data_IF_990993081264
#
_entry.id   IF_990993081264
#
_cell.length_a   1.000
_cell.length_b   1.000
_cell.length_c   1.000
_cell.angle_alpha   90.00
_cell.angle_beta   90.00
_cell.angle_gamma   90.00
#
_symmetry.space_group_name_H-M   'P 1'
#
loop_
_entity.id
_entity.type
_entity.pdbx_description
1 polymer ?
#
# COMPACT_ATOMS: atom_id res chain seq x y z
N UNK A 1 -12.37 -2.98 -22.44
CA UNK A 1 -11.76 -1.98 -22.48
C UNK A 1 -10.98 -1.33 -21.51
N UNK A 2 -9.36 -1.50 -21.52
CA UNK A 2 -8.75 -1.19 -20.53
C UNK A 2 -9.33 0.53 -19.26
N UNK A 3 -9.04 0.36 -18.26
CA UNK A 3 -9.60 1.72 -17.50
C UNK A 3 -8.05 2.53 -17.57
N UNK A 4 -8.26 3.78 -18.21
CA UNK A 4 -7.17 4.57 -18.05
C UNK A 4 -6.99 5.48 -16.35
N UNK A 5 -6.18 5.16 -15.85
CA UNK A 5 -5.58 5.30 -14.68
C UNK A 5 -5.65 6.93 -14.28
N UNK A 6 -5.98 7.45 -13.57
CA UNK A 6 -5.80 8.74 -13.11
C UNK A 6 -4.56 9.09 -12.06
N UNK A 7 -3.31 9.57 -12.40
CA UNK A 7 -2.04 9.78 -11.37
C UNK A 7 -2.01 11.43 -11.08
N UNK A 8 -2.12 11.76 -9.97
CA UNK A 8 -1.64 12.81 -9.02
C UNK A 8 -0.39 13.08 -9.03
N UNK A 9 0.43 13.74 -9.30
CA UNK A 9 1.98 14.01 -8.91
C UNK A 9 1.91 15.27 -7.84
N UNK A 10 1.97 15.15 -7.12
CA UNK A 10 2.66 15.96 -6.06
C UNK A 10 4.15 16.31 -5.55
N UNK A 11 4.68 16.99 -6.10
CA UNK A 11 6.32 17.73 -6.58
C UNK A 11 6.61 18.98 -6.47
N UNK A 12 7.45 19.66 -5.45
CA UNK A 12 7.70 20.79 -5.81
C UNK A 12 8.72 21.24 -7.17
N UNK A 13 9.40 20.70 -6.95
CA UNK A 13 10.43 20.45 -7.99
C UNK A 13 9.72 20.47 -9.58
N UNK A 14 9.90 21.76 -10.49
CA UNK A 14 8.51 21.72 -11.52
C UNK A 14 9.72 20.89 -12.72
N UNK A 15 10.91 20.81 -12.59
CA UNK A 15 10.89 19.81 -13.93
C UNK A 15 11.56 18.39 -13.82
N UNK A 16 11.30 17.48 -12.20
CA UNK A 16 10.98 16.59 -12.21
C UNK A 16 9.14 16.16 -12.09
N UNK A 17 8.45 17.51 -11.60
CA UNK A 17 7.30 17.45 -11.98
C UNK A 17 6.47 17.18 -13.83
N UNK A 18 6.90 18.36 -14.45
CA UNK A 18 6.76 18.02 -15.64
C UNK A 18 7.47 16.51 -16.31
N UNK A 19 8.44 16.53 -15.89
CA UNK A 19 9.20 15.04 -16.65
C UNK A 19 8.47 13.94 -16.39
N UNK A 20 7.66 14.53 -15.22
CA UNK A 20 7.09 12.79 -14.34
C UNK A 20 5.49 12.89 -15.51
N UNK A 21 4.73 14.12 -16.00
CA UNK A 21 3.10 14.47 -16.10
C UNK A 21 3.84 13.98 -17.96
N UNK A 22 4.50 14.38 -18.43
CA UNK A 22 4.93 13.90 -19.81
C UNK A 22 5.34 12.28 -19.48
N UNK A 23 6.01 11.98 -19.24
CA UNK A 23 6.67 10.38 -19.14
C UNK A 23 5.49 9.49 -19.02
N UNK A 24 4.36 10.02 -18.06
CA UNK A 24 3.13 9.03 -17.69
C UNK A 24 2.16 9.08 -18.68
N UNK A 25 1.89 10.47 -19.30
CA UNK A 25 0.96 10.67 -20.31
C UNK A 25 1.45 9.84 -21.47
N UNK A 26 2.93 9.56 -22.03
CA UNK A 26 3.28 8.82 -23.06
C UNK A 26 3.14 7.46 -22.72
N UNK A 27 2.93 6.80 -21.54
CA UNK A 27 2.61 5.37 -20.96
C UNK A 27 1.07 5.56 -21.23
N UNK A 28 0.18 6.39 -21.76
CA UNK A 28 -1.21 6.15 -21.34
C UNK A 28 -2.18 6.44 -19.74
N UNK A 29 -1.35 6.95 -19.38
CA UNK A 29 -1.74 7.27 -17.86
C UNK A 29 -2.71 8.96 -17.96
N UNK A 30 -3.59 8.67 -17.47
CA UNK A 30 -4.04 10.42 -17.45
C UNK A 30 -3.49 10.96 -16.26
N UNK A 31 -2.15 11.83 -16.13
CA UNK A 31 -1.33 12.90 -15.34
C UNK A 31 -1.60 14.06 -15.00
N UNK A 32 -2.46 14.59 -13.62
CA UNK A 32 -2.28 15.37 -13.04
C UNK A 32 -1.28 15.67 -12.52
N UNK A 33 -0.76 17.13 -12.03
CA UNK A 33 0.48 17.46 -11.22
C UNK A 33 0.43 19.00 -10.45
N UNK A 34 0.47 18.96 -9.08
CA UNK A 34 0.38 20.40 -8.73
C UNK A 34 1.89 20.47 -7.81
N UNK A 35 2.40 21.13 -6.96
CA UNK A 35 3.31 22.00 -6.79
C UNK A 35 3.30 21.44 -5.28
N UNK A 36 2.12 21.41 -4.38
CA UNK A 36 1.84 21.84 -2.92
C UNK A 36 0.94 20.22 -2.61
N UNK A 37 0.82 19.85 -1.19
CA UNK A 37 -0.38 19.21 -0.27
C UNK A 37 -1.67 20.17 -0.96
N UNK A 38 -1.70 21.43 -0.33
CA UNK A 38 -2.33 22.34 -0.63
C UNK A 38 -3.01 22.57 -1.82
N UNK A 39 -2.40 22.32 -3.19
CA UNK A 39 -3.12 22.68 -4.51
C UNK A 39 -3.40 21.13 -4.49
N UNK A 40 -3.14 19.73 -4.17
CA UNK A 40 -3.99 18.75 -3.95
C UNK A 40 -4.95 18.32 -3.75
N UNK A 41 -5.55 19.07 -2.50
CA UNK A 41 -6.51 18.91 -1.78
C UNK A 41 -7.70 19.06 -2.54
N UNK A 42 -7.84 20.38 -3.62
CA UNK A 42 -8.81 20.14 -4.59
C UNK A 42 -8.95 19.77 -5.66
N UNK A 43 -8.14 19.24 -5.96
CA UNK A 43 -7.68 18.30 -6.88
C UNK A 43 -8.38 17.19 -6.58
N UNK A 44 -8.13 16.30 -5.40
CA UNK A 44 -8.42 15.03 -5.07
C UNK A 44 -9.87 14.97 -4.55
N UNK A 45 -10.50 16.85 -4.79
CA UNK A 45 -12.43 16.13 -4.40
C UNK A 45 -12.69 16.18 -5.33
N UNK A 46 -12.20 16.94 -6.10
CA UNK A 46 -13.03 16.96 -7.83
C UNK A 46 -13.03 16.11 -8.79
N UNK A 47 -11.82 15.20 -8.71
CA UNK A 47 -11.35 13.97 -9.37
C UNK A 47 -11.42 12.67 -9.05
N UNK A 48 -11.84 11.81 -9.71
CA UNK A 48 -11.27 10.13 -9.11
C UNK A 48 -9.92 9.92 -9.54
N UNK A 49 -8.82 10.06 -8.43
CA UNK A 49 -7.76 9.54 -8.77
C UNK A 49 -7.36 8.56 -8.33
N UNK A 50 -6.75 7.23 -8.79
CA UNK A 50 -6.19 6.26 -8.77
C UNK A 50 -4.58 6.33 -7.88
N UNK A 51 -4.13 7.21 -8.02
CA UNK A 51 -2.85 6.96 -7.64
C UNK A 51 -1.93 7.95 -7.32
N UNK A 52 -1.59 8.56 -5.97
CA UNK A 52 -0.46 9.80 -5.39
C UNK A 52 0.79 9.69 -5.88
N UNK A 53 1.52 10.46 -6.84
CA UNK A 53 3.27 10.17 -6.46
C UNK A 53 3.27 11.13 -6.12
N UNK A 54 3.73 10.73 -4.33
CA UNK A 54 3.77 12.12 -3.71
C UNK A 54 5.24 12.13 -2.79
N UNK A 55 6.07 13.26 -3.14
CA UNK A 55 7.19 13.79 -2.66
C UNK A 55 7.18 13.65 -1.03
N UNK A 56 7.93 13.48 -0.38
CA UNK A 56 8.14 13.45 0.94
C UNK A 56 8.78 15.02 0.82
N UNK A 57 9.79 15.39 0.56
CA UNK A 57 9.94 16.93 0.67
C UNK A 57 9.03 18.24 0.20
N UNK A 58 7.99 18.27 0.91
CA UNK A 58 7.33 19.35 0.19
C UNK A 58 7.31 20.77 0.91
N UNK A 59 7.58 21.36 0.37
CA UNK A 59 7.56 22.89 1.12
C UNK A 59 6.73 23.24 1.96
N UNK A 60 6.54 23.47 3.32
CA UNK A 60 5.46 23.89 4.41
C UNK A 60 4.49 22.88 4.79
N UNK A 61 4.28 22.18 3.94
CA UNK A 61 3.96 20.63 4.84
C UNK A 61 4.85 19.16 4.47
N UNK A 62 4.71 18.62 5.50
CA UNK A 62 5.06 17.06 5.77
C UNK A 62 4.61 16.13 4.84
N UNK A 63 5.24 15.72 3.47
CA UNK A 63 4.72 14.62 2.51
C UNK A 63 4.23 13.57 3.32
N UNK A 64 5.03 12.96 4.73
CA UNK A 64 4.54 11.91 5.58
C UNK A 64 3.08 12.27 6.17
N UNK A 65 3.10 13.79 6.69
CA UNK A 65 1.06 14.11 7.25
C UNK A 65 0.45 14.19 6.36
N UNK A 66 0.30 14.95 5.26
CA UNK A 66 -0.14 14.25 3.64
C UNK A 66 -0.76 13.08 3.87
N UNK A 67 0.65 12.27 3.55
CA UNK A 67 0.38 10.77 2.91
C UNK A 67 -0.50 9.80 4.41
N UNK A 68 -0.83 10.39 5.25
CA UNK A 68 -1.30 9.92 6.48
C UNK A 68 -2.86 10.59 6.84
N UNK A 69 -2.98 11.73 6.30
CA UNK A 69 -4.17 12.42 6.03
C UNK A 69 -5.01 12.04 5.11
N UNK A 70 -4.23 11.28 3.58
CA UNK A 70 -5.50 10.52 2.72
C UNK A 70 -5.41 9.17 3.17
N UNK A 71 -4.54 8.38 3.98
CA UNK A 71 -5.30 7.66 4.60
C UNK A 71 -6.04 7.37 5.89
N UNK A 72 -6.10 8.11 6.35
CA UNK A 72 -7.11 8.28 7.12
C UNK A 72 -8.82 8.47 6.70
N UNK A 73 -8.58 9.42 5.16
CA UNK A 73 -9.66 9.46 4.66
C UNK A 73 -10.49 8.47 3.99
N UNK A 74 -9.44 7.36 3.50
CA UNK A 74 -9.57 5.73 2.29
C UNK A 74 -9.31 6.49 1.06
N UNK A 75 -8.66 7.44 0.97
CA UNK A 75 -7.81 8.20 -0.18
C UNK A 75 -6.95 7.41 -1.31
N UNK A 76 -6.74 7.41 -1.88
CA UNK A 76 -5.90 6.74 -3.43
C UNK A 76 -4.81 6.03 -2.86
N UNK A 77 -4.54 5.27 -3.96
CA UNK A 77 -3.05 4.16 -3.68
C UNK A 77 -1.75 5.57 -3.27
N UNK A 78 -0.45 5.74 -2.57
CA UNK A 78 0.31 6.24 -2.67
C UNK A 78 1.68 5.74 -3.07
N UNK A 79 2.32 5.99 -3.75
CA UNK A 79 3.71 5.84 -4.00
C UNK A 79 4.68 7.20 -3.38
N UNK A 80 5.15 7.07 -2.40
CA UNK A 80 6.47 7.89 -2.12
C UNK A 80 7.23 8.30 -2.99
N UNK A 81 7.63 8.98 -3.56
CA UNK A 81 9.09 9.57 -3.62
C UNK A 81 10.07 10.50 -2.57
N UNK A 82 11.34 9.85 -2.57
CA UNK A 82 11.88 10.45 -1.24
C UNK A 82 13.48 10.42 -1.98
N UNK A 83 14.21 11.32 -1.47
CA UNK A 83 15.65 11.85 -1.24
C UNK A 83 16.47 10.99 -0.26
N UNK A 84 15.35 10.66 0.77
CA UNK A 84 15.92 10.25 1.75
C UNK A 84 16.82 8.60 1.68
N UNK A 85 17.54 8.42 1.59
CA UNK A 85 18.36 7.08 1.27
C UNK A 85 18.63 5.90 2.62
N UNK A 86 17.91 6.25 3.34
CA UNK A 86 18.40 5.68 4.92
C UNK A 86 17.31 4.52 4.74
N UNK A 87 17.38 3.03 5.39
CA UNK A 87 16.54 2.74 5.47
C UNK A 87 15.52 2.53 7.11
N UNK A 88 15.73 3.69 7.58
CA UNK A 88 15.17 4.10 8.71
C UNK A 88 13.82 5.21 7.74
N UNK A 89 14.13 5.78 6.85
CA UNK A 89 13.21 6.51 6.53
C UNK A 89 12.18 5.78 5.49
N UNK A 90 12.70 4.83 5.21
CA UNK A 90 11.76 3.98 4.06
C UNK A 90 10.55 2.78 4.95
N UNK A 91 11.04 2.38 6.17
CA UNK A 91 10.11 2.16 7.38
C UNK A 91 9.41 2.99 7.62
N UNK A 92 9.46 4.24 7.80
CA UNK A 92 8.56 5.30 8.12
C UNK A 92 7.62 5.53 7.76
N UNK A 93 7.94 5.46 6.55
CA UNK A 93 6.76 6.41 5.29
C UNK A 93 5.74 4.65 5.16
N UNK A 94 6.32 4.19 4.69
CA UNK A 94 5.76 2.59 4.98
C UNK A 94 4.46 2.56 6.34
N UNK A 95 5.23 3.16 7.61
CA UNK A 95 4.21 3.10 8.49
C UNK A 95 2.97 3.84 8.50
N UNK A 96 3.41 5.07 7.62
CA UNK A 96 2.41 6.26 7.11
C UNK A 96 1.22 5.67 6.53
N UNK A 97 1.57 4.72 6.01
CA UNK A 97 0.22 3.97 5.04
C UNK A 97 0.71 4.10 3.63
N UNK A 98 1.98 4.41 2.93
CA UNK A 98 1.81 4.45 1.73
C UNK A 98 2.15 2.95 1.24
N UNK A 99 1.59 3.02 -0.38
CA UNK A 99 1.75 1.41 -1.06
C UNK A 99 3.00 0.91 -1.40
N UNK A 100 3.90 1.94 -1.77
CA UNK A 100 5.16 1.79 -2.11
C UNK A 100 5.73 3.10 -1.83
N UNK A 101 7.69 2.81 -2.14
CA UNK A 101 8.47 3.88 -1.74
C UNK A 101 9.13 3.65 -3.25
N UNK A 102 9.85 4.99 -3.99
CA UNK A 102 10.98 4.78 -4.46
C UNK A 102 12.31 6.02 -4.20
N UNK A 103 13.24 5.93 -4.10
CA UNK A 103 13.80 6.74 -3.87
C UNK A 103 14.32 7.76 -5.08
N UNK A 104 14.87 8.50 -4.90
CA UNK A 104 15.61 9.79 -5.65
C UNK A 104 17.51 9.72 -5.43
N UNK A 105 17.82 9.28 -6.69
CA UNK A 105 17.78 9.68 -8.59
C UNK A 105 16.77 8.03 -8.60
N UNK A 106 15.93 8.02 -9.50
CA UNK A 106 14.93 6.84 -9.79
C UNK A 106 15.13 6.82 -11.05
N UNK A 107 14.83 5.46 -11.45
CA UNK A 107 14.80 5.20 -12.84
C UNK A 107 12.96 5.53 -13.20
N UNK A 108 12.69 6.11 -14.78
CA UNK A 108 11.44 6.26 -14.99
C UNK A 108 11.16 4.39 -15.30
N UNK A 109 11.76 3.88 -15.61
CA UNK A 109 10.89 2.32 -16.12
C UNK A 109 10.85 1.39 -14.87
N UNK A 110 11.72 2.00 -13.79
CA UNK A 110 11.31 1.39 -11.97
C UNK A 110 10.41 1.55 -11.40
N UNK A 111 10.13 3.05 -11.71
CA UNK A 111 8.72 3.87 -11.28
C UNK A 111 7.91 3.17 -11.92
N UNK A 112 7.41 3.48 -13.37
CA UNK A 112 6.46 2.69 -13.90
C UNK A 112 6.13 1.04 -13.74
N UNK A 113 7.52 0.21 -13.75
CA UNK A 113 6.80 -0.83 -13.26
C UNK A 113 6.18 -1.34 -11.42
N UNK A 114 6.62 -0.28 -10.61
CA UNK A 114 5.82 0.03 -9.53
C UNK A 114 4.61 0.63 -9.64
N UNK A 115 4.26 1.79 -10.06
CA UNK A 115 3.38 2.04 -10.52
C UNK A 115 2.15 1.43 -11.12
N UNK A 116 2.40 0.31 -12.03
CA UNK A 116 1.81 -0.76 -12.55
C UNK A 116 1.26 -1.43 -11.46
N UNK A 117 2.67 -2.41 -10.46
CA UNK A 117 1.74 -3.11 -9.88
C UNK A 117 1.24 -2.72 -8.82
N UNK A 118 1.31 -1.62 -8.29
CA UNK A 118 0.30 -0.83 -7.44
C UNK A 118 -1.11 -0.98 -7.85
N UNK A 119 -1.33 -0.31 -9.26
CA UNK A 119 -2.48 -0.18 -9.85
C UNK A 119 -3.20 -1.02 -10.42
N UNK A 120 -2.41 -2.49 -10.53
CA UNK A 120 -2.90 -3.87 -10.89
C UNK A 120 -3.61 -4.53 -9.91
N UNK A 121 -4.05 -4.03 -8.50
CA UNK A 121 -4.32 -4.07 -7.64
C UNK A 121 -5.68 -4.02 -7.63
N UNK A 122 -6.48 -4.54 -7.29
CA UNK A 122 -8.25 -4.06 -7.22
C UNK A 122 -8.50 -2.59 -6.47
N UNK A 123 -8.99 -2.13 -7.46
CA UNK A 123 -9.37 -0.54 -6.75
C UNK A 123 -10.36 -0.98 -6.01
N UNK A 124 -9.88 0.49 -4.95
CA UNK A 124 -11.04 0.62 -3.58
C UNK A 124 -12.24 1.29 -4.12
N UNK A 125 -12.82 0.25 -4.11
CA UNK A 125 -14.50 0.73 -3.80
C UNK A 125 -15.00 0.62 -5.61
N UNK A 126 -14.79 -0.13 -6.50
CA UNK A 126 -15.40 -1.03 -7.11
C UNK A 126 -16.69 -1.81 -7.02
N UNK A 127 -17.84 -1.74 -6.73
CA UNK A 127 -18.82 -2.97 -6.66
C UNK A 127 -18.44 -4.21 -7.18
N UNK A 128 -17.97 -4.92 -6.99
CA UNK A 128 -18.37 -6.61 -7.55
C UNK A 128 -18.98 -6.89 -7.03
N UNK A 129 -19.72 -7.32 -7.98
CA UNK A 129 -21.20 -8.36 -7.50
C UNK A 129 -21.30 -9.41 -6.55
N UNK A 130 -20.27 -9.68 -5.85
CA UNK A 130 -20.15 -10.67 -4.74
C UNK A 130 -18.64 -9.70 -4.28
N UNK A 131 -18.65 -9.29 -3.08
CA UNK A 131 -17.75 -8.40 -2.12
C UNK A 131 -16.93 -9.92 -1.28
N UNK A 132 -15.81 -10.22 -1.79
CA UNK A 132 -14.74 -11.02 -1.35
C UNK A 132 -14.52 -10.48 0.39
N UNK A 133 -15.12 -11.44 1.27
CA UNK A 133 -15.40 -11.50 2.87
C UNK A 133 -14.32 -12.82 2.93
N UNK A 134 -13.15 -12.63 3.77
CA UNK A 134 -12.76 -13.66 4.26
C UNK A 134 -12.12 -13.38 5.71
N UNK A 135 -13.40 -14.66 6.63
CA UNK A 135 -13.05 -14.58 7.74
C UNK A 135 -12.61 -15.76 8.41
N UNK A 136 -11.88 -15.08 10.02
CA UNK A 136 -11.18 -16.16 10.28
C UNK A 136 -11.14 -15.59 11.89
N UNK A 137 -10.67 -16.10 12.92
CA UNK A 137 -10.66 -15.68 14.35
C UNK A 137 -11.63 -14.36 14.81
N UNK A 138 -12.73 -14.34 14.30
CA UNK A 138 -13.70 -13.74 14.59
C UNK A 138 -13.18 -12.54 13.62
N UNK A 139 -12.50 -12.40 12.66
CA UNK A 139 -12.31 -10.86 12.02
C UNK A 139 -13.09 -11.44 10.63
N UNK A 140 -13.39 -10.05 10.25
CA UNK A 140 -13.75 -9.84 9.00
C UNK A 140 -12.80 -9.27 7.80
N UNK A 141 -12.29 -9.81 7.21
CA UNK A 141 -11.29 -9.15 6.25
C UNK A 141 -11.95 -9.01 5.09
N UNK A 142 -12.12 -7.56 4.39
CA UNK A 142 -12.45 -6.96 3.15
C UNK A 142 -11.38 -6.69 2.53
N UNK A 143 -11.02 -7.49 1.32
CA UNK A 143 -9.20 -7.37 1.03
C UNK A 143 -9.95 -5.93 -0.21
N UNK A 144 -11.01 -5.80 -1.09
CA UNK A 144 -11.04 -4.53 -1.61
C UNK A 144 -11.36 -3.44 -1.19
N UNK A 145 -12.12 -3.24 -0.01
CA UNK A 145 -12.29 -2.20 0.81
C UNK A 145 -10.80 -2.00 1.77
N UNK A 146 -9.94 -2.75 1.64
CA UNK A 146 -8.61 -2.87 2.70
C UNK A 146 -9.18 -2.31 4.33
N UNK A 147 -10.07 -3.19 4.65
CA UNK A 147 -9.83 -3.02 5.97
C UNK A 147 -10.46 -4.59 6.82
N UNK A 148 -10.33 -4.48 7.69
CA UNK A 148 -10.79 -5.82 8.91
C UNK A 148 -11.72 -4.83 9.71
N UNK A 149 -12.60 -5.87 10.16
CA UNK A 149 -13.69 -5.72 11.03
C UNK A 149 -13.37 -6.58 12.09
N UNK A 150 -13.00 -6.00 13.46
CA UNK A 150 -12.80 -6.86 14.59
C UNK A 150 -13.59 -7.67 14.87
N UNK A 151 -13.29 -8.45 16.06
CA UNK A 151 -14.68 -9.05 16.60
C UNK A 151 -15.24 -8.28 17.59
N UNK A 152 -14.97 -7.14 18.07
CA UNK A 152 -16.02 -6.35 18.69
C UNK A 152 -16.17 -5.18 17.70
N UNK A 153 -16.66 -5.75 16.62
CA UNK A 153 -17.03 -4.50 15.60
C UNK A 153 -16.54 -3.65 15.03
N UNK A 154 -15.50 -3.06 15.27
CA UNK A 154 -14.23 -1.79 15.19
C UNK A 154 -13.76 -2.12 13.57
N UNK A 155 -13.92 -1.42 12.88
CA UNK A 155 -13.30 -1.11 11.88
C UNK A 155 -11.71 -0.70 11.56
N UNK A 156 -11.20 -1.25 10.96
CA UNK A 156 -9.21 -1.35 11.03
C UNK A 156 -8.46 -0.98 10.19
N UNK A 157 -8.85 -0.10 9.22
CA UNK A 157 -7.98 -0.44 7.92
C UNK A 157 -6.44 -0.24 7.92
N UNK A 158 -6.08 -0.89 6.53
CA UNK A 158 -5.30 -1.52 5.69
C UNK A 158 -4.63 -1.15 4.88
N UNK A 159 -3.36 -0.53 4.80
CA UNK A 159 -2.66 -0.10 3.72
C UNK A 159 -2.57 -1.31 3.01
N UNK A 160 -2.32 -1.03 1.63
CA UNK A 160 -2.27 -1.83 0.42
C UNK A 160 -1.18 -3.31 0.64
N UNK A 161 -0.59 -2.63 1.09
CA UNK A 161 1.11 -3.68 1.43
C UNK A 161 0.49 -4.12 2.23
N UNK A 162 0.36 -4.56 3.68
CA UNK A 162 -0.94 -4.68 4.39
C UNK A 162 -2.05 -6.06 4.30
N UNK A 163 -2.91 -5.14 3.46
CA UNK A 163 -4.17 -5.87 2.21
C UNK A 163 -3.24 -7.05 2.01
N UNK A 164 -2.22 -6.46 0.72
CA UNK A 164 -1.98 -8.06 -0.20
C UNK A 164 -0.90 -9.01 0.81
N UNK A 165 -0.18 -8.77 1.95
CA UNK A 165 -0.12 -10.00 2.56
C UNK A 165 -0.42 -10.48 3.77
N UNK A 166 -1.98 -9.76 3.87
CA UNK A 166 -2.83 -10.51 4.52
C UNK A 166 -3.66 -11.60 3.52
N UNK A 167 -3.82 -10.86 2.69
CA UNK A 167 -4.40 -12.32 1.32
C UNK A 167 -3.48 -12.97 0.89
N UNK A 168 -1.96 -13.18 0.92
CA UNK A 168 -1.35 -13.81 0.73
C UNK A 168 -1.39 -14.85 2.36
N UNK A 169 -1.72 -14.54 3.47
CA UNK A 169 -1.37 -15.13 4.35
C UNK A 169 -3.08 -16.16 4.56
N UNK A 170 -4.27 -15.13 3.91
CA UNK A 170 -5.84 -16.11 3.77
C UNK A 170 -5.30 -17.29 2.96
N UNK A 171 -4.73 -17.02 1.94
CA UNK A 171 -4.48 -18.10 1.03
C UNK A 171 -3.71 -19.23 1.37
N UNK A 172 -2.94 -19.32 2.08
CA UNK A 172 -1.60 -20.43 2.70
C UNK A 172 -1.59 -20.70 3.78
N UNK A 173 -2.96 -20.54 4.56
CA UNK A 173 -3.42 -20.89 5.42
C UNK A 173 -2.51 -22.30 5.85
N UNK A 174 -1.27 -22.32 7.51
CA UNK A 174 -1.03 -23.47 7.92
C UNK A 174 0.14 -23.53 7.14
N UNK A 175 0.95 -22.82 6.52
CA UNK A 175 1.79 -23.03 5.41
C UNK A 175 2.96 -22.04 5.80
N UNK A 176 4.17 -22.35 6.18
CA UNK A 176 5.48 -21.54 6.48
C UNK A 176 5.80 -21.47 4.98
N UNK A 177 5.68 -19.63 5.05
CA UNK A 177 6.20 -18.73 4.00
C UNK A 177 7.50 -18.05 4.21
N UNK A 178 8.92 -18.51 3.57
CA UNK A 178 9.64 -17.81 3.55
C UNK A 178 9.29 -16.24 3.41
N UNK A 179 10.09 -15.24 3.78
CA UNK A 179 10.20 -13.87 3.80
C UNK A 179 10.44 -13.55 1.64
N UNK A 180 10.91 -13.92 1.11
CA UNK A 180 11.33 -14.49 -0.27
C UNK A 180 9.69 -14.62 -0.77
N UNK A 181 9.21 -15.86 -0.11
CA UNK A 181 8.19 -15.96 -0.79
C UNK A 181 6.93 -15.37 -0.68
N UNK A 182 6.88 -14.52 0.38
CA UNK A 182 6.17 -13.55 0.82
C UNK A 182 5.73 -12.22 -0.19
N UNK A 183 7.09 -11.32 -0.18
CA UNK A 183 7.17 -10.70 -1.24
C UNK A 183 6.68 -11.22 -2.69
N UNK A 184 7.69 -12.28 -3.25
CA UNK A 184 6.69 -12.93 -4.32
C UNK A 184 5.14 -12.92 -4.73
N UNK A 185 4.78 -13.40 -3.74
CA UNK A 185 3.17 -13.61 -3.40
C UNK A 185 2.44 -12.47 -3.71
N UNK A 186 2.94 -11.50 -2.94
CA UNK A 186 2.09 -10.24 -1.89
C UNK A 186 2.30 -9.41 -3.61
N UNK A 187 3.40 -8.84 -4.15
CA UNK A 187 3.80 -8.06 -5.27
C UNK A 187 4.51 -8.51 -6.46
N UNK A 188 4.08 -9.86 -7.05
CA UNK A 188 4.92 -10.28 -8.22
C UNK A 188 6.21 -10.69 -8.04
N UNK A 189 7.10 -11.22 -9.05
CA UNK A 189 8.21 -11.72 -9.57
C UNK A 189 8.88 -10.34 -9.93
N UNK A 190 10.07 -10.04 -9.12
CA UNK A 190 11.10 -8.57 -9.61
C UNK A 190 11.16 -7.79 -9.06
N UNK A 191 10.48 -8.02 -7.50
CA UNK A 191 10.64 -6.20 -6.69
C UNK A 191 11.96 -6.77 -5.90
N UNK A 192 12.35 -5.40 -6.13
CA UNK A 192 14.05 -5.34 -5.41
C UNK A 192 13.24 -5.51 -3.81
N UNK A 193 12.80 -5.76 -2.88
CA UNK A 193 12.14 -5.25 -1.47
C UNK A 193 13.00 -6.28 -0.74
N UNK A 194 14.08 -5.20 0.47
CA UNK A 194 14.78 -5.79 1.32
C UNK A 194 13.54 -6.68 2.11
N UNK A 195 14.14 -7.73 2.62
CA UNK A 195 13.68 -8.87 3.46
C UNK A 195 12.95 -8.31 4.63
N UNK A 196 13.91 -7.08 5.10
CA UNK A 196 13.45 -6.65 6.70
C UNK A 196 11.78 -6.18 6.43
N UNK A 197 11.32 -5.31 4.94
CA UNK A 197 10.40 -4.98 4.92
C UNK A 197 8.84 -5.91 5.14
N UNK A 198 9.49 -7.13 5.32
CA UNK A 198 8.21 -7.92 4.91
C UNK A 198 8.20 -8.03 6.51
N UNK A 199 8.89 -8.00 7.55
CA UNK A 199 8.88 -8.30 9.09
C UNK A 199 8.42 -6.92 9.80
N UNK A 200 8.70 -5.90 9.28
CA UNK A 200 8.08 -4.72 9.63
C UNK A 200 6.42 -5.15 9.40
N UNK A 201 6.13 -5.17 8.29
CA UNK A 201 4.60 -5.83 7.94
C UNK A 201 3.61 -6.49 8.57
N UNK A 202 4.35 -7.65 8.72
CA UNK A 202 4.41 -8.58 9.66
C UNK A 202 3.65 -7.87 11.31
N UNK A 203 4.49 -7.50 11.29
CA UNK A 203 4.62 -6.28 12.70
C UNK A 203 3.51 -5.65 12.79
N UNK A 204 3.27 -4.59 11.67
CA UNK A 204 2.06 -4.23 11.95
C UNK A 204 0.46 -5.22 11.77
N UNK A 205 0.56 -6.10 10.69
CA UNK A 205 -0.50 -6.69 10.82
C UNK A 205 -0.77 -7.33 12.34
N UNK A 206 0.11 -7.91 12.99
CA UNK A 206 -0.12 -8.41 14.33
C UNK A 206 -0.46 -7.06 15.42
N UNK A 207 -0.25 -6.09 15.08
CA UNK A 207 -0.28 -5.03 16.20
C UNK A 207 -1.78 -4.72 16.04
N UNK A 208 -2.42 -5.02 14.57
CA UNK A 208 -3.87 -4.75 14.21
C UNK A 208 -4.35 -5.91 13.81
N UNK A 209 -4.12 -6.78 14.40
CA UNK A 209 -4.83 -8.49 14.49
C UNK A 209 -4.95 -8.90 16.35
N UNK A 210 -3.72 -8.42 16.99
CA UNK A 210 -3.74 -8.61 18.42
C UNK A 210 -4.97 -8.09 19.48
N UNK A 211 -5.84 -7.48 18.59
CA UNK A 211 -6.90 -6.00 19.30
C UNK A 211 -6.81 -5.77 20.53
N UNK A 212 -7.70 -6.48 22.08
CA UNK A 212 -7.14 -6.31 22.81
C UNK A 212 -6.57 -7.42 24.43
N UNK A 213 -6.22 -8.29 22.91
CA UNK A 213 -5.64 -9.49 23.89
C UNK A 213 -4.11 -10.07 22.95
N UNK A 214 -2.66 -9.55 23.46
CA UNK A 214 -1.47 -10.15 23.04
C UNK A 214 -1.44 -11.37 23.08
N UNK A 215 -2.53 -12.63 23.28
CA UNK A 215 -2.29 -13.82 23.07
C UNK A 215 -2.44 -14.40 21.62
N UNK A 216 -3.44 -13.33 21.13
CA UNK A 216 -4.27 -13.70 19.95
C UNK A 216 -3.05 -13.88 18.56
N UNK A 217 -1.69 -15.07 18.48
CA UNK A 217 -0.94 -15.11 17.45
C UNK A 217 -1.32 -15.41 16.04
N UNK A 218 -1.84 -14.86 15.60
CA UNK A 218 -2.72 -14.92 14.30
C UNK A 218 -1.53 -15.83 13.38
N UNK A 219 -0.47 -14.75 13.20
CA UNK A 219 0.32 -15.19 12.50
C UNK A 219 1.73 -15.60 13.27
N UNK A 220 2.48 -16.51 12.76
CA UNK A 220 3.46 -17.42 13.77
C UNK A 220 4.85 -17.19 13.09
N UNK A 221 6.02 -16.84 14.02
CA UNK A 221 7.29 -16.85 13.44
C UNK A 221 7.93 -18.12 13.49
N UNK A 222 8.21 -18.64 12.52
CA UNK A 222 9.26 -19.75 12.44
C UNK A 222 10.47 -19.53 12.55
N UNK A 223 10.96 -19.78 13.27
CA UNK A 223 12.73 -19.08 13.52
C UNK A 223 13.37 -19.62 12.32
N UNK A 224 14.12 -18.91 11.33
CA UNK A 224 15.31 -19.10 10.21
C UNK A 224 14.33 -19.62 8.88
N UNK A 225 13.06 -19.94 8.83
CA UNK A 225 12.02 -20.49 7.51
C UNK A 225 10.97 -19.25 7.11
N UNK A 226 10.40 -18.73 8.55
CA UNK A 226 9.39 -17.04 8.19
C UNK A 226 8.47 -17.33 8.88
N UNK A 227 7.23 -16.99 8.60
CA UNK A 227 6.08 -17.03 8.80
C UNK A 227 4.94 -17.82 8.64
N UNK A 228 4.11 -18.57 9.82
CA UNK A 228 2.67 -19.04 9.30
C UNK A 228 1.41 -18.58 9.51
N UNK A 229 0.52 -18.63 8.72
CA UNK A 229 -0.66 -18.24 9.77
C UNK A 229 -1.23 -19.14 9.68
N UNK A 230 -2.22 -19.25 11.06
CA UNK A 230 -2.51 -20.33 12.11
C UNK A 230 -4.01 -20.74 11.86
N UNK A 231 -4.81 -19.22 11.17
CA UNK A 231 -6.35 -19.70 11.66
C UNK A 231 -6.89 -20.65 10.57
N UNK A 232 -7.93 -21.03 10.69
CA UNK A 232 -8.84 -21.51 9.55
C UNK A 232 -9.89 -20.10 8.67
N UNK A 233 -9.50 -20.31 7.13
CA UNK A 233 -10.09 -19.16 6.80
C UNK A 233 -11.79 -19.47 5.96
N UNK A 234 -12.77 -18.88 6.38
CA UNK A 234 -14.09 -19.12 5.40
C UNK A 234 -13.95 -18.21 4.02
N UNK A 235 -14.86 -18.04 3.03
CA UNK A 235 -15.13 -17.02 1.91
C UNK A 235 -16.44 -17.19 2.57
N UNK A 236 -17.06 -15.49 2.34
CA UNK A 236 -18.27 -15.54 2.51
C UNK A 236 -18.99 -14.50 1.23
#
# INVERSE_FOLDING_TARGET
>A
MNKTHNILIVEDDLEIRDLLASFLQAKGFVAMACGSSEEAGPILAREEIDLVLLDVMLPGADGFEFCRSLRLSGGPRIIMLTALSEPVDKVVGLELGADDYVGKPFDLRELLARIRAVLRRPPVGERFDAELVLRFSGYAFHPQRRFLRSPTGLRVPLTGAETDLLLVFCRNTRRILSREELINLSRGEGFAIAPRSVDLLVSRLRRKLSGDDPFTDVIHTVRADGYAFQPEVSIE
#
